data_IF_995383631332
#
_entry.id   IF_995383631332
#
_cell.length_a   1.000
_cell.length_b   1.000
_cell.length_c   1.000
_cell.angle_alpha   90.00
_cell.angle_beta   90.00
_cell.angle_gamma   90.00
#
_symmetry.space_group_name_H-M   'P 1'
#
loop_
_entity.id
_entity.type
_entity.pdbx_description
1 polymer ?
#
# COMPACT_ATOMS: atom_id res chain seq x y z
N UNK A 1 -28.18 7.49 9.58
CA UNK A 1 -27.75 6.37 9.09
C UNK A 1 -26.28 6.72 8.38
N UNK A 2 -25.26 6.51 9.26
CA UNK A 2 -23.97 6.62 8.80
C UNK A 2 -23.85 5.33 7.68
N UNK A 3 -23.81 6.09 6.66
CA UNK A 3 -23.61 5.32 5.34
C UNK A 3 -21.88 4.81 5.49
N UNK A 4 -21.38 4.03 6.29
CA UNK A 4 -19.95 4.04 6.40
C UNK A 4 -19.73 3.10 4.91
N UNK A 5 -19.69 3.71 3.68
CA UNK A 5 -18.71 2.68 2.76
C UNK A 5 -17.37 2.46 2.82
N UNK A 6 -17.07 1.27 2.28
CA UNK A 6 -15.43 1.08 2.42
C UNK A 6 -15.24 1.34 1.00
N UNK A 7 -14.71 2.09 0.69
CA UNK A 7 -12.94 2.06 0.01
C UNK A 7 -12.33 0.86 -0.16
N UNK A 8 -12.33 -0.18 -1.52
CA UNK A 8 -11.35 -1.18 -1.75
C UNK A 8 -10.40 -0.23 -2.41
N UNK A 9 -9.20 -0.42 -1.44
CA UNK A 9 -7.43 0.51 -2.58
C UNK A 9 -6.94 -0.22 -3.10
N UNK A 10 -6.81 0.22 -4.49
CA UNK A 10 -5.56 -0.10 -5.21
C UNK A 10 -4.20 -0.65 -4.15
N UNK A 11 -3.35 -1.75 -4.73
CA UNK A 11 -2.15 -1.84 -3.57
C UNK A 11 -1.45 -0.53 -3.56
N UNK A 12 -1.16 -0.04 -2.74
CA UNK A 12 -0.34 1.26 -2.35
C UNK A 12 -1.17 2.37 -1.81
N UNK A 13 -2.50 2.11 -2.12
CA UNK A 13 -3.23 3.24 -1.46
C UNK A 13 -4.15 3.07 0.02
N UNK A 14 -4.76 4.35 0.72
CA UNK A 14 -4.71 4.05 1.78
C UNK A 14 -5.81 5.14 2.20
N UNK A 15 -6.48 5.26 2.85
CA UNK A 15 -7.70 6.42 3.33
C UNK A 15 -8.87 5.56 3.12
N UNK A 16 -9.86 6.58 3.92
CA UNK A 16 -11.05 6.21 3.71
C UNK A 16 -11.62 6.42 2.29
N UNK A 17 -10.91 7.28 1.49
CA UNK A 17 -11.10 7.07 -0.30
C UNK A 17 -10.27 6.72 -0.81
N UNK A 18 -8.78 6.16 -0.46
CA UNK A 18 -7.66 5.74 -1.77
C UNK A 18 -7.24 6.91 -1.41
N UNK A 19 -6.99 7.77 -0.63
CA UNK A 19 -6.43 9.29 -1.36
C UNK A 19 -4.86 9.43 -1.10
N UNK A 20 -4.53 8.80 -0.09
CA UNK A 20 -3.15 8.90 0.29
C UNK A 20 -2.30 7.30 -0.32
N UNK A 21 -1.51 8.14 -0.85
CA UNK A 21 -0.28 6.87 -1.40
C UNK A 21 0.30 6.24 -0.71
N UNK A 22 0.43 5.11 -0.44
CA UNK A 22 1.66 4.05 0.34
C UNK A 22 2.09 3.68 -0.22
N UNK A 23 3.31 4.58 0.22
CA UNK A 23 4.60 4.00 -1.10
C UNK A 23 5.77 2.99 0.00
N UNK A 24 5.11 1.91 0.43
CA UNK A 24 6.38 0.75 0.98
C UNK A 24 7.28 0.61 0.91
N UNK A 25 7.63 0.83 0.14
CA UNK A 25 9.28 0.88 -0.84
C UNK A 25 9.82 2.32 -0.52
N UNK A 26 9.45 3.50 -0.29
CA UNK A 26 9.69 4.98 0.02
C UNK A 26 11.30 4.30 0.75
N UNK A 27 11.02 3.75 1.58
CA UNK A 27 12.47 3.34 2.44
C UNK A 27 13.37 2.81 1.92
N UNK A 28 13.20 1.98 0.26
CA UNK A 28 13.85 0.81 0.72
C UNK A 28 14.62 -0.13 1.40
N UNK A 29 13.33 -0.82 1.99
CA UNK A 29 13.36 -1.85 2.93
C UNK A 29 13.79 -3.22 2.55
N UNK A 30 14.05 -3.33 1.09
CA UNK A 30 14.50 -4.32 0.75
C UNK A 30 16.39 -4.16 0.51
N UNK A 31 16.92 -5.63 0.82
CA UNK A 31 18.23 -5.19 0.84
C UNK A 31 18.94 -6.29 -0.19
N UNK A 32 19.95 -6.15 -0.39
CA UNK A 32 20.73 -7.47 -1.44
C UNK A 32 20.38 -6.94 -2.69
N UNK A 33 19.87 -5.74 -3.51
CA UNK A 33 19.40 -5.49 -4.86
C UNK A 33 17.96 -6.00 -4.79
N UNK A 34 17.39 -6.54 -3.99
CA UNK A 34 16.15 -7.23 -4.31
C UNK A 34 14.93 -6.21 -4.45
N UNK A 35 14.00 -6.13 -5.14
CA UNK A 35 12.87 -5.27 -5.94
C UNK A 35 11.78 -5.32 -4.94
N UNK A 36 11.23 -4.00 -4.62
CA UNK A 36 10.38 -3.93 -3.18
C UNK A 36 9.16 -3.47 -4.60
N UNK A 37 7.97 -4.63 -4.18
CA UNK A 37 6.50 -4.75 -4.38
C UNK A 37 5.73 -4.24 -3.66
N UNK A 38 5.26 -3.32 -3.72
CA UNK A 38 3.79 -3.05 -2.70
C UNK A 38 3.06 -4.06 -3.09
N UNK A 39 2.17 -4.53 -2.22
CA UNK A 39 0.62 -5.50 -2.13
C UNK A 39 -0.71 -4.99 -2.14
N UNK A 40 -1.61 -5.98 -2.27
CA UNK A 40 -2.72 -5.38 -2.01
C UNK A 40 -3.29 -5.47 -0.36
N UNK A 41 -2.20 -5.86 0.35
CA UNK A 41 -2.44 -5.49 1.99
C UNK A 41 -2.11 -4.17 2.52
N UNK A 42 -1.30 -3.69 1.80
CA UNK A 42 -0.94 -2.56 1.90
C UNK A 42 0.71 -2.69 2.88
N UNK A 43 0.91 -4.83 2.37
CA UNK A 43 2.28 -4.50 2.28
C UNK A 43 3.57 -4.74 1.61
N UNK A 44 4.49 -4.63 1.42
CA UNK A 44 5.43 -4.61 0.63
C UNK A 44 6.56 -6.22 0.98
N UNK A 45 6.75 -6.61 -0.39
CA UNK A 45 7.72 -7.94 -0.69
C UNK A 45 8.37 -7.55 -1.32
N UNK A 46 10.13 -8.17 -1.05
CA UNK A 46 11.29 -8.42 -1.67
C UNK A 46 11.49 -9.17 -2.70
N UNK A 47 11.44 -9.39 -4.12
CA UNK A 47 12.02 -10.38 -4.68
C UNK A 47 13.36 -10.20 -5.68
#
# INVERSE_FOLDING_TARGET
ASDNYLCLCAPGFIGINCETELDACAKNPCQNGAKCHVTIDNAFVCN
#
